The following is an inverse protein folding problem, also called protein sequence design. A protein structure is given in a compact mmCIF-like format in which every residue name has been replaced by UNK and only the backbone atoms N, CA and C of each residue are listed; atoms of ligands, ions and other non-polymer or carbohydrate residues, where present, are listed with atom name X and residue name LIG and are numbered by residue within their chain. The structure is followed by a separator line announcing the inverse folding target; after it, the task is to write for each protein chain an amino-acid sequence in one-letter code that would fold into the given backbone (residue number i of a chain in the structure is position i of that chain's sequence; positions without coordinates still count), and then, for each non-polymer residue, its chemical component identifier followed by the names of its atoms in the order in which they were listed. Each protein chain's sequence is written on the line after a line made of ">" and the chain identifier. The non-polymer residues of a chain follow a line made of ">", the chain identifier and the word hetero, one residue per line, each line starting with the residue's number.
data_IF_701833153570
#
_entry.id   IF_701833153570
#
_cell.length_a   1.000
_cell.length_b   1.000
_cell.length_c   1.000
_cell.angle_alpha   90.00
_cell.angle_beta   90.00
_cell.angle_gamma   90.00
#
_symmetry.space_group_name_H-M   'P 1'
#
loop_
_entity.id
_entity.type
_entity.pdbx_description
1 polymer ?
#
# COMPACT_ATOMS: atom_id res chain seq x y z
N UNK A 1 -17.87 -5.56 -1.32
CA UNK A 1 -16.92 -4.49 -2.47
C UNK A 1 -17.01 -4.56 -3.32
N UNK A 2 -17.88 -5.20 -4.73
CA UNK A 2 -18.61 -4.37 -5.51
C UNK A 2 -20.14 -3.72 -5.55
N UNK A 3 -20.57 -4.24 -4.73
CA UNK A 3 -21.85 -3.00 -4.09
C UNK A 3 -21.35 -2.12 -3.16
N UNK A 4 -20.58 -1.72 -2.02
CA UNK A 4 -19.86 -1.17 -1.80
C UNK A 4 -19.91 0.17 -2.55
N UNK A 5 -18.48 -0.25 -3.56
CA UNK A 5 -18.59 0.86 -4.61
C UNK A 5 -19.89 1.51 -5.42
N UNK A 6 -20.66 1.04 -5.32
CA UNK A 6 -21.90 1.50 -5.91
C UNK A 6 -22.88 2.17 -4.81
N UNK A 7 -22.83 1.41 -4.20
CA UNK A 7 -23.33 2.83 -2.86
C UNK A 7 -22.34 4.10 -2.90
N UNK A 8 -20.95 4.04 -2.85
CA UNK A 8 -19.88 5.22 -3.02
C UNK A 8 -20.65 5.79 -4.02
N UNK A 9 -20.86 5.54 -5.40
CA UNK A 9 -20.95 6.15 -6.73
C UNK A 9 -22.31 6.94 -6.75
N UNK A 10 -23.71 5.74 -5.88
CA UNK A 10 -24.33 6.86 -5.60
C UNK A 10 -24.50 7.93 -4.43
N UNK A 11 -23.76 8.06 -3.99
CA UNK A 11 -23.55 8.42 -2.86
C UNK A 11 -22.84 10.17 -3.03
N UNK A 12 -21.77 9.65 -4.21
CA UNK A 12 -21.24 11.17 -4.94
C UNK A 12 -22.61 11.78 -5.78
N UNK A 13 -23.26 10.75 -6.30
CA UNK A 13 -24.33 11.79 -7.60
C UNK A 13 -25.09 11.95 -6.72
N UNK A 14 -25.75 11.79 -5.65
CA UNK A 14 -26.66 12.40 -4.68
C UNK A 14 -27.66 12.78 -5.36
N UNK A 15 -28.52 11.28 -6.11
CA UNK A 15 -29.88 11.74 -6.48
C UNK A 15 -29.50 12.75 -7.75
N UNK A 16 -28.76 13.69 -8.02
CA UNK A 16 -28.61 14.54 -8.90
C UNK A 16 -28.30 15.91 -8.69
N UNK A 17 -27.99 15.88 -6.97
CA UNK A 17 -27.44 17.30 -6.76
C UNK A 17 -25.81 16.89 -7.00
N UNK A 18 -25.24 15.94 -6.72
CA UNK A 18 -23.83 15.67 -6.45
C UNK A 18 -23.27 15.81 -8.16
N UNK A 19 -21.98 14.93 -7.84
CA UNK A 19 -21.10 14.91 -9.08
C UNK A 19 -21.75 14.34 -10.36
N UNK A 20 -21.87 14.95 -11.54
CA UNK A 20 -22.28 14.12 -12.59
C UNK A 20 -21.92 12.76 -12.83
N UNK A 21 -22.44 12.23 -12.82
CA UNK A 21 -22.59 9.95 -13.13
C UNK A 21 -21.46 9.85 -13.82
N UNK A 22 -21.67 10.27 -15.40
CA UNK A 22 -20.01 10.45 -16.08
C UNK A 22 -18.66 10.70 -15.38
N UNK A 23 -18.61 11.75 -15.04
CA UNK A 23 -17.30 11.98 -14.17
C UNK A 23 -17.57 10.92 -12.85
N UNK A 24 -18.38 10.54 -11.80
CA UNK A 24 -18.21 9.51 -10.89
C UNK A 24 -17.72 8.13 -11.24
N UNK A 25 -18.28 7.74 -12.68
CA UNK A 25 -17.85 6.43 -13.40
C UNK A 25 -16.41 6.87 -13.86
N UNK A 26 -16.14 7.83 -14.23
CA UNK A 26 -14.71 7.95 -14.56
C UNK A 26 -13.61 7.42 -13.73
N UNK A 27 -13.52 8.80 -12.22
CA UNK A 27 -13.30 8.60 -10.98
C UNK A 27 -13.04 7.01 -10.48
N UNK A 28 -14.62 6.49 -10.85
CA UNK A 28 -14.61 4.98 -10.18
C UNK A 28 -13.61 3.97 -10.72
N UNK A 29 -13.13 4.36 -12.56
CA UNK A 29 -12.55 3.15 -13.01
C UNK A 29 -11.14 1.96 -12.20
N UNK A 30 -10.54 3.36 -11.83
CA UNK A 30 -9.32 2.33 -11.08
C UNK A 30 -9.76 1.57 -9.86
N UNK A 31 -10.65 1.91 -9.42
CA UNK A 31 -11.48 1.26 -8.30
C UNK A 31 -11.90 0.16 -8.69
N UNK A 32 -13.09 -0.05 -9.54
CA UNK A 32 -13.47 -1.04 -10.50
C UNK A 32 -12.32 -1.61 -10.69
N UNK A 33 -11.09 -1.22 -11.67
CA UNK A 33 -10.25 -2.43 -12.08
C UNK A 33 -9.51 -3.10 -11.40
N UNK A 34 -9.47 -2.79 -10.13
CA UNK A 34 -8.86 -3.21 -8.60
C UNK A 34 -9.10 -4.18 -8.11
N UNK A 35 -10.95 -4.13 -8.10
CA UNK A 35 -12.01 -5.14 -7.87
C UNK A 35 -12.32 -5.94 -8.34
N UNK A 36 -11.98 -5.82 -9.63
CA UNK A 36 -12.09 -6.83 -10.87
C UNK A 36 -10.83 -7.93 -10.73
N UNK A 37 -9.63 -7.45 -10.28
CA UNK A 37 -8.36 -8.05 -9.96
C UNK A 37 -8.58 -9.44 -8.82
N UNK A 38 -9.45 -8.83 -7.78
CA UNK A 38 -9.68 -9.60 -6.58
C UNK A 38 -10.97 -10.37 -6.67
N UNK A 39 -11.72 -10.36 -7.82
CA UNK A 39 -12.40 -11.43 -8.42
C UNK A 39 -12.11 -12.37 -9.01
N UNK A 40 -10.67 -12.61 -9.69
CA UNK A 40 -9.58 -13.32 -10.73
C UNK A 40 -8.67 -14.78 -9.99
N UNK A 41 -8.74 -15.51 -10.57
CA UNK A 41 -8.18 -16.51 -9.69
C UNK A 41 -6.72 -15.95 -9.17
N UNK A 42 -6.12 -16.77 -8.22
CA UNK A 42 -4.67 -16.58 -8.04
C UNK A 42 -3.88 -16.58 -9.24
N UNK A 43 -3.67 -17.90 -10.04
CA UNK A 43 -3.12 -18.47 -10.94
C UNK A 43 -3.00 -17.36 -11.92
N UNK A 44 -3.98 -16.61 -12.31
CA UNK A 44 -4.35 -15.62 -13.43
C UNK A 44 -3.51 -14.10 -12.77
N UNK A 45 -3.46 -14.01 -12.13
CA UNK A 45 -2.75 -12.40 -11.11
C UNK A 45 -1.40 -13.28 -11.06
N UNK A 46 -0.67 -14.18 -10.57
CA UNK A 46 0.55 -14.54 -10.87
C UNK A 46 1.30 -14.40 -12.23
N UNK A 47 0.45 -14.91 -13.24
CA UNK A 47 0.79 -15.02 -14.55
C UNK A 47 0.67 -13.68 -14.80
N UNK A 48 -0.30 -12.47 -14.56
CA UNK A 48 0.27 -11.44 -14.42
C UNK A 48 1.88 -10.91 -14.16
N UNK A 49 1.80 -10.72 -13.20
CA UNK A 49 3.19 -10.30 -12.12
C UNK A 49 4.26 -10.77 -12.77
N UNK A 50 3.96 -12.27 -13.28
CA UNK A 50 5.64 -12.98 -13.72
C UNK A 50 5.66 -12.11 -15.39
N UNK A 51 4.42 -12.33 -15.93
CA UNK A 51 4.44 -11.38 -17.29
C UNK A 51 5.11 -9.32 -17.45
N UNK A 52 4.67 -9.27 -16.12
CA UNK A 52 5.12 -7.66 -15.87
C UNK A 52 6.66 -7.59 -15.59
N UNK A 53 6.59 -8.84 -14.68
CA UNK A 53 8.74 -8.65 -14.13
C UNK A 53 9.44 -9.14 -15.49
N UNK A 54 8.93 -10.09 -16.55
CA UNK A 54 9.71 -9.98 -17.60
C UNK A 54 9.87 -8.89 -18.58
N UNK A 55 9.21 -7.50 -18.62
CA UNK A 55 9.17 -6.65 -19.81
C UNK A 55 9.94 -5.62 -19.18
N UNK A 56 11.01 -5.83 -18.52
CA UNK A 56 11.91 -4.44 -18.63
C UNK A 56 12.94 -4.71 -20.16
N UNK A 57 12.44 -4.15 -21.19
CA UNK A 57 12.87 -3.52 -22.26
C UNK A 57 11.56 -3.05 -22.40
N UNK A 58 11.47 -1.84 -23.48
CA UNK A 58 10.37 -0.66 -23.52
C UNK A 58 10.18 -0.93 -24.88
N UNK A 59 9.11 -1.86 -25.35
CA UNK A 59 8.20 -1.86 -26.09
C UNK A 59 6.99 -2.78 -26.07
N UNK A 60 5.70 -2.38 -25.50
CA UNK A 60 4.56 -3.43 -25.70
C UNK A 60 3.57 -2.03 -25.82
N UNK A 61 3.08 -1.46 -27.31
CA UNK A 61 2.85 -0.15 -27.66
C UNK A 61 1.25 -0.57 -27.26
N UNK A 62 0.90 -1.30 -26.09
CA UNK A 62 -0.72 -0.96 -25.85
C UNK A 62 -1.25 0.24 -25.63
N UNK A 63 -2.03 0.33 -27.01
CA UNK A 63 -2.78 1.81 -26.62
C UNK A 63 -4.30 1.91 -25.78
N UNK A 64 -4.08 2.05 -24.62
CA UNK A 64 -5.27 2.52 -24.23
C UNK A 64 -4.78 2.47 -22.42
N UNK A 65 -4.67 3.77 -22.50
CA UNK A 65 -4.33 4.27 -20.58
C UNK A 65 -5.42 4.05 -19.71
N UNK A 66 -6.44 3.11 -20.03
CA UNK A 66 -7.23 2.47 -18.69
C UNK A 66 -6.31 1.15 -18.04
N UNK A 67 -5.59 0.38 -19.13
CA UNK A 67 -5.08 -0.69 -18.91
C UNK A 67 -3.42 -0.90 -17.76
N UNK A 68 -3.10 0.41 -17.74
CA UNK A 68 -1.71 0.67 -16.89
C UNK A 68 -1.82 -0.04 -15.38
N UNK A 69 -2.69 0.68 -14.47
CA UNK A 69 -3.02 -0.35 -13.05
C UNK A 69 -3.24 -1.58 -13.31
N UNK A 70 -3.68 -2.31 -13.85
CA UNK A 70 -4.26 -3.36 -14.01
C UNK A 70 -2.95 -4.56 -14.11
N UNK A 71 -1.76 -4.23 -14.97
CA UNK A 71 -0.76 -4.65 -15.18
C UNK A 71 0.70 -4.45 -14.77
N UNK A 72 0.35 -3.09 -13.61
CA UNK A 72 1.66 -2.50 -12.72
C UNK A 72 1.74 -3.55 -11.94
N UNK A 73 3.42 -4.30 -11.62
CA UNK A 73 3.68 -4.93 -10.70
C UNK A 73 3.24 -5.04 -9.17
N UNK A 74 3.49 -3.50 -8.99
CA UNK A 74 3.41 -2.95 -7.67
C UNK A 74 2.09 -3.24 -7.03
N UNK A 75 0.61 -3.29 -7.97
CA UNK A 75 -0.78 -3.66 -7.69
C UNK A 75 -0.87 -4.71 -7.76
N UNK A 76 -0.35 -5.67 -8.42
CA UNK A 76 -0.28 -7.00 -8.41
C UNK A 76 -0.06 -7.78 -7.69
N UNK A 77 1.52 -7.37 -7.16
CA UNK A 77 1.45 -7.65 -5.65
C UNK A 77 0.59 -7.06 -4.44
N UNK A 78 0.60 -5.60 -4.46
CA UNK A 78 -0.83 -5.42 -3.02
C UNK A 78 -1.86 -6.38 -3.06
N UNK A 79 -2.59 -7.02 -4.64
CA UNK A 79 -3.46 -7.63 -5.04
C UNK A 79 -3.57 -8.72 -3.70
N UNK A 80 -2.27 -9.74 -4.59
CA UNK A 80 -1.80 -11.11 -3.86
C UNK A 80 -1.65 -10.79 -2.12
N UNK A 81 -1.18 -9.80 -1.87
CA UNK A 81 -0.84 -9.73 -0.47
C UNK A 81 -2.35 -9.68 0.37
N UNK A 82 -3.47 -9.03 -0.36
CA UNK A 82 -4.70 -8.89 0.40
C UNK A 82 -5.98 -10.00 0.00
N UNK A 83 -5.69 -10.64 -0.82
CA UNK A 83 -6.31 -11.63 -0.92
C UNK A 83 -7.31 -12.42 -0.73
N UNK A 84 -6.81 -12.31 0.54
CA UNK A 84 -6.95 -13.35 1.73
C UNK A 84 -7.26 -15.22 1.15
N UNK A 85 -5.97 -15.65 -0.16
CA UNK A 85 -6.00 -16.33 -0.40
C UNK A 85 -4.58 -17.43 -0.29
N UNK A 86 -4.27 -18.83 -0.05
CA UNK A 86 -3.35 -19.46 0.69
C UNK A 86 -2.27 -19.64 -0.30
N UNK A 87 -2.51 -19.95 -1.31
CA UNK A 87 -1.86 -20.27 -2.70
C UNK A 87 -1.30 -18.41 -3.24
N UNK A 88 -1.53 -17.57 -3.26
CA UNK A 88 -1.33 -16.12 -3.35
C UNK A 88 -0.02 -15.97 -2.26
N UNK A 89 -0.63 -16.47 -0.69
CA UNK A 89 0.66 -16.35 0.11
C UNK A 89 1.63 -16.82 0.08
N UNK A 90 1.12 -18.59 -0.30
CA UNK A 90 2.39 -19.20 -0.50
C UNK A 90 3.74 -18.84 -1.68
N UNK A 91 2.96 -17.78 -2.25
CA UNK A 91 3.94 -17.58 -4.17
C UNK A 91 4.53 -16.38 -3.36
N UNK A 92 3.88 -15.54 -2.68
CA UNK A 92 4.41 -14.44 -2.57
C UNK A 92 6.14 -14.95 -1.28
N UNK A 93 6.07 -15.91 -0.51
CA UNK A 93 6.81 -16.14 0.54
C UNK A 93 8.21 -16.90 -0.29
N UNK A 94 7.55 -17.60 -1.21
CA UNK A 94 8.21 -18.42 -2.11
C UNK A 94 9.02 -17.00 -2.70
N UNK A 95 8.96 -16.35 -3.12
CA UNK A 95 9.22 -15.40 -4.43
C UNK A 95 10.17 -14.40 -3.76
N UNK A 96 9.52 -13.71 -2.83
CA UNK A 96 9.90 -12.81 -1.83
C UNK A 96 10.93 -13.15 -1.03
N UNK A 97 11.09 -14.45 -0.70
CA UNK A 97 11.79 -15.20 0.53
C UNK A 97 11.61 -14.48 1.81
N UNK A 98 10.39 -14.07 2.21
CA UNK A 98 9.94 -13.65 3.23
C UNK A 98 9.77 -14.56 4.82
N UNK A 99 10.24 -13.88 5.53
CA UNK A 99 10.10 -14.95 6.67
C UNK A 99 8.90 -15.52 7.25
N UNK A 100 8.66 -16.53 8.15
CA UNK A 100 7.46 -17.13 8.62
C UNK A 100 7.33 -16.21 9.51
N UNK A 101 5.52 -16.84 9.55
CA UNK A 101 5.36 -15.72 10.37
C UNK A 101 5.21 -15.50 11.91
N UNK A 102 5.86 -17.12 12.27
CA UNK A 102 6.60 -17.47 13.51
C UNK A 102 7.68 -16.95 14.18
N UNK A 103 8.51 -16.44 12.66
CA UNK A 103 9.44 -15.97 12.99
C UNK A 103 9.65 -14.41 13.80
N UNK A 104 8.63 -13.67 13.46
CA UNK A 104 8.06 -12.43 14.20
C UNK A 104 8.02 -12.61 15.92
N UNK A 105 7.71 -13.76 16.53
CA UNK A 105 7.61 -13.96 17.97
C UNK A 105 9.32 -14.18 18.08
N UNK A 106 9.56 -13.73 19.30
CA UNK A 106 10.86 -13.45 19.73
C UNK A 106 12.40 -12.62 18.99
N UNK A 107 11.56 -11.68 18.83
CA UNK A 107 13.12 -10.01 18.84
C UNK A 107 12.49 -9.10 20.61
N UNK A 108 11.27 -9.72 21.18
CA UNK A 108 10.56 -8.89 22.82
C UNK A 108 10.14 -10.07 23.32
N UNK A 109 11.33 -10.89 24.18
CA UNK A 109 10.76 -11.46 25.31
C UNK A 109 12.38 -11.90 26.02
N UNK A 110 12.93 -10.85 26.47
CA UNK A 110 14.13 -11.02 27.95
C UNK A 110 13.56 -9.78 28.99
N UNK A 111 12.40 -9.53 29.40
CA UNK A 111 12.13 -9.48 31.15
C UNK A 111 11.15 -10.01 31.43
N UNK A 112 10.78 -10.17 32.46
CA UNK A 112 9.58 -10.94 33.23
C UNK A 112 8.42 -10.16 33.94
N UNK A 113 7.34 -10.56 33.16
CA UNK A 113 5.97 -10.55 34.30
C UNK A 113 5.67 -9.30 34.70
N UNK A 114 4.47 -8.42 34.36
CA UNK A 114 3.45 -8.78 35.30
C UNK A 114 2.10 -7.92 34.23
N UNK A 115 0.60 -8.82 34.40
CA UNK A 115 -0.04 -8.48 33.96
C UNK A 115 -0.90 -6.50 33.61
N UNK A 116 -1.04 -6.46 32.77
CA UNK A 116 -1.80 -5.48 32.33
C UNK A 116 -0.92 -3.74 32.48
N UNK A 117 -0.43 -3.29 31.17
CA UNK A 117 0.46 -1.84 31.30
C UNK A 117 0.01 -1.73 29.61
N UNK A 118 -0.18 -0.87 28.96
CA UNK A 118 0.07 -0.60 27.58
C UNK A 118 1.20 -0.29 26.99
N UNK A 119 1.35 -0.55 25.66
CA UNK A 119 2.32 -0.21 24.70
C UNK A 119 3.52 1.09 25.20
N UNK A 120 4.56 0.65 25.50
CA UNK A 120 5.83 1.41 25.79
C UNK A 120 6.73 0.83 24.77
N UNK A 121 6.82 2.77 23.87
CA UNK A 121 7.24 3.04 22.64
C UNK A 121 8.75 3.56 23.80
N UNK A 122 9.68 2.86 23.61
CA UNK A 122 11.08 2.66 24.17
C UNK A 122 11.74 4.05 23.54
N UNK A 123 12.40 4.68 24.61
CA UNK A 123 13.03 6.05 24.95
C UNK A 123 13.80 6.43 23.88
N UNK A 124 14.38 4.77 23.39
CA UNK A 124 16.08 4.97 22.66
C UNK A 124 15.80 5.86 21.29
N UNK A 125 14.16 5.84 20.70
CA UNK A 125 14.52 7.10 19.44
C UNK A 125 14.16 8.33 19.89
N UNK A 126 13.62 8.60 20.80
CA UNK A 126 13.44 10.08 21.31
C UNK A 126 14.69 10.89 20.96
N UNK A 127 16.09 10.46 21.28
CA UNK A 127 17.00 11.11 21.64
C UNK A 127 17.52 11.35 20.21
N UNK A 128 17.31 10.60 19.06
CA UNK A 128 17.72 10.80 17.70
C UNK A 128 16.89 11.97 17.09
N UNK A 129 16.01 12.13 17.34
CA UNK A 129 14.79 13.35 17.00
C UNK A 129 15.24 14.62 17.91
N UNK A 130 15.35 14.19 19.24
CA UNK A 130 16.23 16.00 20.03
C UNK A 130 17.39 16.38 19.50
N UNK A 131 18.42 15.82 19.23
CA UNK A 131 19.30 16.08 18.65
C UNK A 131 19.34 16.42 17.26
N UNK A 132 18.43 16.31 16.00
CA UNK A 132 18.24 16.74 15.05
C UNK A 132 17.78 17.92 14.61
N UNK A 133 16.50 18.18 15.88
CA UNK A 133 15.55 19.10 16.01
C UNK A 133 16.39 20.60 16.97
N UNK A 134 17.25 20.03 17.34
CA UNK A 134 18.22 21.21 17.91
C UNK A 134 19.16 21.35 16.70
N UNK A 135 19.38 21.07 15.84
CA UNK A 135 20.37 21.37 14.92
C UNK A 135 19.51 22.04 13.42
N UNK A 136 18.42 21.52 13.28
CA UNK A 136 17.69 22.48 12.79
C UNK A 136 16.86 23.96 12.93
N UNK A 137 16.73 23.72 14.16
CA UNK A 137 16.39 25.12 15.04
C UNK A 137 18.00 26.44 15.12
N UNK A 138 19.03 25.59 15.08
CA UNK A 138 20.00 26.33 15.33
C UNK A 138 20.50 27.03 14.16
N UNK A 139 20.00 26.08 12.99
CA UNK A 139 20.62 26.53 11.50
C UNK A 139 19.57 27.47 10.97
N UNK A 140 18.18 27.32 11.51
CA UNK A 140 16.91 28.67 11.32
C UNK A 140 17.36 29.54 12.30
N UNK A 141 18.02 29.79 13.04
CA UNK A 141 18.34 30.53 13.61
C UNK A 141 19.67 31.66 13.33
N UNK A 142 20.72 30.79 12.76
CA UNK A 142 21.60 31.42 12.16
C UNK A 142 21.21 32.55 10.71
N UNK A 143 20.24 31.36 9.83
CA UNK A 143 19.79 32.25 9.12
C UNK A 143 18.81 33.65 9.05
N UNK A 144 18.45 33.70 10.47
CA UNK A 144 17.28 34.22 10.48
C UNK A 144 17.36 35.18 10.99
N UNK A 145 18.85 35.45 12.08
CA UNK A 145 19.10 36.38 12.77
C UNK A 145 20.97 36.57 12.62
N UNK A 146 21.45 35.88 11.94
CA UNK A 146 23.17 36.31 10.88
C UNK A 146 23.16 36.48 9.61
N UNK A 147 22.95 38.00 9.98
CA UNK A 147 23.26 38.74 9.23
C UNK A 147 24.61 39.69 10.03
N UNK A 148 25.45 39.93 9.13
CA UNK A 148 26.28 40.60 8.58
C UNK A 148 27.91 39.35 9.35
#
# INVERSE_FOLDING_TARGET
>A
MQQDLNIFKDFFVADGDGLPRSLVELEARTAMDVLSLFSRQTEYIVHLLMAASENISPRLDFQTKDYMYANDGQTLIRVLCHKKDREASKFLKKQYQLPTSSEYDDRCSKQTNTIGAPYNWSQKGQNGFQSVKKKLQKATYDIRYGGW
#
